data_IF_514589497319
#
_entry.id   IF_514589497319
#
_cell.length_a   1.000
_cell.length_b   1.000
_cell.length_c   1.000
_cell.angle_alpha   90.00
_cell.angle_beta   90.00
_cell.angle_gamma   90.00
#
_symmetry.space_group_name_H-M   'P 1'
#
loop_
_entity.id
_entity.type
_entity.pdbx_description
1 polymer ?
#
# COMPACT_ATOMS: atom_id res chain seq x y z
N UNK A 1 -25.41 16.66 20.20
CA UNK A 1 -26.42 15.73 19.97
C UNK A 1 -26.34 14.94 19.05
N UNK A 2 -25.39 14.35 18.96
CA UNK A 2 -24.59 13.19 17.95
C UNK A 2 -24.65 12.09 19.16
N UNK A 3 -24.98 11.24 19.81
CA UNK A 3 -25.23 10.17 20.17
C UNK A 3 -26.33 9.21 19.95
N UNK A 4 -26.55 9.62 18.82
CA UNK A 4 -27.87 8.22 18.25
C UNK A 4 -27.58 7.96 16.77
N UNK A 5 -26.59 7.46 16.04
CA UNK A 5 -26.43 6.76 15.12
C UNK A 5 -26.34 5.51 15.27
N UNK A 6 -27.43 4.77 15.47
CA UNK A 6 -27.43 3.20 15.77
C UNK A 6 -26.70 2.72 14.51
N UNK A 7 -25.97 2.07 14.36
CA UNK A 7 -24.90 1.06 13.32
C UNK A 7 -25.65 0.02 12.84
N UNK A 8 -26.98 0.85 11.78
CA UNK A 8 -27.72 -0.21 10.77
C UNK A 8 -27.21 -0.87 10.21
N UNK A 9 -25.99 -1.93 10.32
CA UNK A 9 -25.36 -2.73 9.74
C UNK A 9 -26.61 -3.65 8.53
N UNK A 10 -26.26 -3.32 7.38
CA UNK A 10 -27.29 -4.37 6.65
C UNK A 10 -27.25 -5.76 7.09
N UNK A 11 -27.86 -6.49 7.10
CA UNK A 11 -27.70 -7.78 7.63
C UNK A 11 -27.79 -8.61 6.52
N UNK A 12 -27.11 -8.91 5.84
CA UNK A 12 -25.99 -9.43 4.79
C UNK A 12 -26.15 -10.58 5.30
N UNK A 13 -26.99 -11.59 4.99
CA UNK A 13 -27.32 -13.12 5.42
C UNK A 13 -26.73 -13.45 4.72
N UNK A 14 -25.31 -14.28 5.07
CA UNK A 14 -24.35 -14.93 4.11
C UNK A 14 -24.76 -16.03 3.99
N UNK A 15 -25.45 -16.53 3.01
CA UNK A 15 -25.81 -17.64 2.58
C UNK A 15 -24.47 -18.07 1.61
N UNK A 16 -24.46 -19.10 2.72
CA UNK A 16 -23.11 -19.99 2.22
C UNK A 16 -23.85 -21.07 0.86
N UNK A 17 -23.10 -20.21 0.08
CA UNK A 17 -23.41 -21.26 -1.51
C UNK A 17 -22.25 -22.19 -1.41
N UNK A 18 -22.14 -23.36 -1.41
CA UNK A 18 -21.23 -24.35 -1.48
C UNK A 18 -20.37 -23.71 -2.71
N UNK A 19 -19.27 -23.51 -2.45
CA UNK A 19 -18.40 -23.45 -3.86
C UNK A 19 -18.59 -24.33 -5.03
N UNK A 20 -18.87 -24.10 -5.87
CA UNK A 20 -18.54 -25.26 -7.16
C UNK A 20 -16.58 -25.16 -7.04
N UNK A 21 -16.35 -26.25 -6.99
CA UNK A 21 -14.85 -26.48 -7.07
C UNK A 21 -14.42 -26.01 -8.39
N UNK A 22 -14.28 -24.70 -8.32
CA UNK A 22 -12.87 -24.18 -10.12
C UNK A 22 -12.18 -24.75 -10.23
N UNK A 23 -12.04 -25.75 -11.34
CA UNK A 23 -10.85 -26.29 -11.45
C UNK A 23 -9.43 -25.66 -11.43
N UNK A 24 -8.40 -25.45 -10.73
CA UNK A 24 -7.37 -24.89 -10.34
C UNK A 24 -6.54 -25.28 -11.60
N UNK A 25 -6.88 -24.07 -12.46
CA UNK A 25 -5.84 -24.10 -13.38
C UNK A 25 -4.57 -23.26 -12.85
N UNK A 26 -3.26 -23.93 -13.03
CA UNK A 26 -2.19 -23.28 -12.42
C UNK A 26 -1.79 -21.69 -12.60
N UNK A 27 -1.32 -20.90 -12.20
CA UNK A 27 -1.21 -19.49 -12.40
C UNK A 27 0.07 -19.40 -12.88
N UNK A 28 0.31 -19.28 -14.08
CA UNK A 28 1.38 -18.98 -15.27
C UNK A 28 1.97 -17.73 -14.24
N UNK A 29 3.40 -17.85 -14.05
CA UNK A 29 4.33 -17.00 -14.03
C UNK A 29 4.95 -16.40 -15.29
N UNK A 30 5.81 -15.32 -14.75
CA UNK A 30 6.82 -15.11 -15.88
C UNK A 30 6.62 -13.84 -16.66
N UNK A 31 5.27 -13.32 -16.24
CA UNK A 31 5.01 -11.93 -16.65
C UNK A 31 3.81 -10.96 -15.51
N UNK A 32 4.24 -9.96 -14.85
CA UNK A 32 3.84 -9.59 -13.98
C UNK A 32 2.34 -7.82 -15.01
N UNK A 33 2.83 -7.66 -16.12
CA UNK A 33 1.99 -6.73 -16.99
C UNK A 33 0.74 -7.41 -16.74
N UNK A 34 -0.36 -7.89 -16.64
CA UNK A 34 -1.60 -8.43 -16.59
C UNK A 34 -2.63 -8.15 -15.52
N UNK A 35 -1.44 -7.74 -14.33
CA UNK A 35 -1.80 -7.31 -12.85
C UNK A 35 -2.21 -6.11 -13.02
N UNK A 36 -1.47 -5.26 -13.78
CA UNK A 36 -1.53 -3.88 -14.23
C UNK A 36 -2.20 -3.27 -15.57
N UNK A 37 -3.14 -2.89 -15.50
CA UNK A 37 -4.45 -2.47 -16.72
C UNK A 37 -3.59 -1.93 -17.84
N UNK A 38 -2.56 -0.77 -17.14
CA UNK A 38 -1.83 0.23 -17.95
C UNK A 38 -0.66 -0.11 -18.35
N UNK A 39 -0.06 -1.18 -18.30
CA UNK A 39 1.31 -2.07 -18.36
C UNK A 39 0.25 -3.35 -19.80
N UNK A 40 -0.82 -3.93 -19.37
CA UNK A 40 -1.45 -4.96 -20.15
C UNK A 40 -1.75 -4.67 -21.88
N UNK A 41 -1.97 -3.80 -22.28
CA UNK A 41 -2.25 -3.15 -23.28
C UNK A 41 -3.76 -2.93 -23.87
N UNK A 42 -4.16 -3.60 -23.01
CA UNK A 42 -5.88 -4.83 -22.95
C UNK A 42 -6.82 -3.54 -22.42
N UNK A 43 -7.95 -3.26 -23.13
CA UNK A 43 -8.99 -2.54 -23.02
C UNK A 43 -10.01 -3.51 -21.91
N UNK A 44 -10.03 -3.46 -20.74
CA UNK A 44 -10.60 -4.38 -20.11
C UNK A 44 -12.47 -3.84 -20.29
N UNK A 45 -13.13 -5.15 -20.06
CA UNK A 45 -14.50 -5.08 -20.92
C UNK A 45 -15.39 -4.28 -19.37
N UNK A 46 -15.79 -3.78 -19.83
CA UNK A 46 -17.38 -2.83 -19.01
C UNK A 46 -17.75 -3.87 -17.75
N UNK A 47 -17.74 -3.70 -16.21
CA UNK A 47 -18.33 -4.29 -15.06
C UNK A 47 -19.64 -4.94 -15.44
N UNK A 48 -20.27 -5.36 -15.20
CA UNK A 48 -21.60 -6.66 -15.17
C UNK A 48 -22.32 -5.14 -14.12
N UNK A 49 -23.50 -5.78 -14.42
CA UNK A 49 -24.83 -4.90 -14.08
C UNK A 49 -25.36 -4.67 -12.68
N UNK A 50 -24.68 -6.03 -11.74
CA UNK A 50 -24.66 -6.53 -10.32
C UNK A 50 -24.18 -5.51 -9.43
N UNK A 51 -22.99 -4.77 -10.07
CA UNK A 51 -21.96 -3.16 -9.26
C UNK A 51 -22.40 -2.31 -9.39
N UNK A 52 -23.94 -2.11 -10.46
CA UNK A 52 -24.54 -1.12 -10.08
C UNK A 52 -25.72 -1.14 -9.28
N UNK A 53 -26.11 -2.23 -8.79
CA UNK A 53 -26.81 -2.94 -8.14
C UNK A 53 -25.88 -2.67 -5.77
N UNK A 54 -25.36 -3.24 -6.53
CA UNK A 54 -24.29 -3.34 -5.05
C UNK A 54 -24.02 -1.78 -4.98
N UNK A 55 -23.90 -0.66 -5.99
CA UNK A 55 -23.42 0.96 -5.47
C UNK A 55 -24.69 1.32 -5.30
N UNK A 56 -25.63 0.57 -5.52
CA UNK A 56 -27.78 1.48 -5.53
C UNK A 56 -27.47 0.82 -3.47
N UNK A 57 -26.96 -0.36 -2.92
CA UNK A 57 -26.99 -0.68 -1.80
C UNK A 57 -26.88 0.04 -0.85
N UNK A 58 -25.32 0.36 -1.28
CA UNK A 58 -24.57 1.21 -0.70
C UNK A 58 -25.05 3.33 -0.63
N UNK A 59 -25.68 3.16 -1.36
CA UNK A 59 -26.31 4.61 -1.76
C UNK A 59 -27.59 4.80 -1.43
N UNK A 60 -28.67 4.02 -0.87
CA UNK A 60 -29.80 4.24 -1.06
C UNK A 60 -30.47 4.46 0.27
N UNK A 61 -30.99 5.85 0.76
CA UNK A 61 -31.34 6.02 2.05
C UNK A 61 -30.28 7.02 2.88
N UNK A 62 -28.93 6.89 2.07
CA UNK A 62 -27.21 6.89 2.77
C UNK A 62 -27.09 8.43 1.54
N UNK A 63 -27.54 8.93 0.99
CA UNK A 63 -27.20 9.99 -0.37
C UNK A 63 -26.92 10.80 0.44
N UNK A 64 -27.16 11.79 1.11
CA UNK A 64 -27.16 13.27 2.31
C UNK A 64 -25.80 12.89 2.65
N UNK A 65 -25.47 11.27 3.51
CA UNK A 65 -24.39 11.05 4.32
C UNK A 65 -23.05 11.30 3.54
N UNK A 66 -23.08 10.51 2.18
CA UNK A 66 -22.09 10.00 1.24
C UNK A 66 -21.76 11.60 0.60
N UNK A 67 -22.94 12.53 0.29
CA UNK A 67 -22.02 13.53 -0.16
C UNK A 67 -21.25 14.50 0.69
N UNK A 68 -21.85 14.92 1.79
CA UNK A 68 -21.28 15.66 2.95
C UNK A 68 -20.08 15.07 3.59
N UNK A 69 -19.74 13.40 3.29
CA UNK A 69 -18.72 12.67 3.54
C UNK A 69 -17.22 13.34 2.83
N UNK A 70 -18.33 13.28 1.09
CA UNK A 70 -17.15 13.18 0.27
C UNK A 70 -16.38 14.06 0.03
N UNK A 71 -17.12 15.30 0.29
CA UNK A 71 -16.25 16.70 0.33
C UNK A 71 -16.03 17.06 1.61
N UNK A 72 -16.31 16.85 2.39
CA UNK A 72 -15.19 16.50 3.57
C UNK A 72 -13.61 15.94 3.25
N UNK A 73 -13.64 14.57 2.98
CA UNK A 73 -12.51 14.06 2.58
C UNK A 73 -12.37 14.61 1.25
N UNK A 74 -12.71 15.44 0.64
CA UNK A 74 -11.78 15.96 -0.55
C UNK A 74 -10.86 17.20 0.58
N UNK A 75 -11.70 17.96 1.07
CA UNK A 75 -11.38 19.12 2.08
C UNK A 75 -10.03 18.82 2.81
N UNK A 76 -10.59 17.48 3.75
CA UNK A 76 -9.02 16.99 4.47
C UNK A 76 -8.00 16.11 3.70
N UNK A 77 -8.00 15.70 2.70
CA UNK A 77 -7.03 14.83 1.75
C UNK A 77 -6.51 16.61 1.25
N UNK A 78 -7.25 17.63 1.00
CA UNK A 78 -6.50 18.82 0.24
C UNK A 78 -5.56 19.21 1.13
N UNK A 79 -5.70 19.15 2.68
CA UNK A 79 -5.21 19.76 3.45
C UNK A 79 -3.64 18.93 3.84
N UNK A 80 -3.93 17.84 3.72
CA UNK A 80 -2.56 16.68 4.43
C UNK A 80 -1.89 16.85 3.09
N UNK A 81 -2.48 17.11 1.63
CA UNK A 81 -1.59 16.98 0.38
C UNK A 81 -0.49 18.57 0.81
N UNK A 82 -1.41 19.53 1.50
CA UNK A 82 -0.25 20.49 1.44
C UNK A 82 0.36 20.47 2.34
N UNK A 83 0.35 19.87 3.02
CA UNK A 83 1.30 19.22 4.61
C UNK A 83 2.94 18.53 3.84
N UNK A 84 2.15 18.04 2.82
CA UNK A 84 3.38 16.79 2.38
C UNK A 84 3.98 17.62 1.26
N UNK A 85 3.60 18.38 0.53
CA UNK A 85 3.92 19.69 -0.31
C UNK A 85 4.95 20.42 0.18
N UNK A 86 4.77 21.08 1.47
CA UNK A 86 5.29 21.87 2.42
C UNK A 86 6.51 21.26 3.10
N UNK A 87 6.74 20.13 3.09
CA UNK A 87 7.76 19.32 4.00
C UNK A 87 8.58 18.70 3.48
N UNK A 88 8.43 19.12 1.46
CA UNK A 88 9.28 19.11 0.94
C UNK A 88 10.14 20.34 0.26
N UNK A 89 9.31 21.48 0.80
CA UNK A 89 10.43 22.64 0.33
C UNK A 89 11.15 23.19 1.66
N UNK A 90 12.54 23.53 0.75
CA UNK A 90 13.78 24.28 1.23
C UNK A 90 13.27 25.43 2.03
N UNK A 91 12.55 26.09 2.04
CA UNK A 91 12.27 27.27 2.76
C UNK A 91 11.70 27.67 3.67
N UNK A 92 11.28 26.33 5.10
CA UNK A 92 11.14 25.78 5.75
C UNK A 92 11.58 25.24 6.96
N UNK A 93 12.76 26.31 7.44
CA UNK A 93 13.22 26.01 8.75
C UNK A 93 13.21 27.17 9.74
N UNK A 94 12.96 28.59 9.37
CA UNK A 94 12.34 29.98 10.11
C UNK A 94 10.93 29.65 10.42
N UNK A 95 9.98 29.36 9.01
CA UNK A 95 8.47 29.14 9.43
C UNK A 95 7.92 27.94 10.07
N UNK A 96 8.76 27.43 9.81
CA UNK A 96 8.29 25.18 10.85
C UNK A 96 8.08 25.77 12.16
N UNK A 97 9.15 26.61 13.09
CA UNK A 97 9.08 27.11 14.34
C UNK A 97 7.89 27.75 14.66
N UNK A 98 7.43 28.41 13.68
CA UNK A 98 6.26 29.58 13.64
C UNK A 98 5.09 28.56 13.71
N UNK A 99 4.83 27.62 12.99
CA UNK A 99 3.95 26.63 12.50
C UNK A 99 3.77 25.50 13.32
N UNK A 100 4.79 25.31 14.26
CA UNK A 100 4.73 24.17 15.50
C UNK A 100 3.82 25.06 16.52
N UNK A 101 4.02 26.79 16.74
CA UNK A 101 3.42 27.11 17.78
C UNK A 101 1.70 27.39 17.07
N UNK A 102 1.43 27.40 15.71
CA UNK A 102 0.24 28.13 15.18
C UNK A 102 -0.71 26.44 15.43
N UNK A 103 0.17 25.55 14.87
CA UNK A 103 -0.78 24.46 14.23
C UNK A 103 -1.07 23.51 15.53
N UNK A 104 0.44 23.94 16.88
CA UNK A 104 0.13 22.80 17.75
C UNK A 104 0.83 21.27 17.43
N UNK A 105 1.45 21.40 15.99
CA UNK A 105 1.90 20.10 16.05
C UNK A 105 3.69 19.66 16.14
N UNK A 106 3.75 18.69 17.16
CA UNK A 106 4.70 18.29 17.80
C UNK A 106 5.53 17.59 17.08
N UNK A 107 5.68 17.44 15.93
CA UNK A 107 6.47 16.67 14.99
C UNK A 107 7.87 17.20 14.80
N UNK A 108 8.51 16.38 14.22
CA UNK A 108 10.14 16.34 14.54
C UNK A 108 10.26 15.82 12.63
N UNK A 109 10.36 16.38 11.64
CA UNK A 109 10.44 15.78 10.08
C UNK A 109 12.48 15.78 10.09
N UNK A 110 12.83 14.72 9.67
CA UNK A 110 14.04 15.37 9.08
C UNK A 110 13.85 16.17 7.56
N UNK A 111 14.91 16.75 6.88
CA UNK A 111 14.26 17.54 5.84
C UNK A 111 14.00 16.74 4.83
N UNK A 112 12.73 17.46 4.13
CA UNK A 112 12.13 17.25 2.44
C UNK A 112 11.83 15.50 2.31
N UNK A 113 10.90 15.06 3.33
CA UNK A 113 10.42 13.66 3.68
C UNK A 113 9.58 13.56 5.02
N UNK A 114 8.39 13.65 4.08
CA UNK A 114 7.47 13.14 5.74
C UNK A 114 7.08 11.67 6.16
N UNK A 115 7.95 10.74 5.15
CA UNK A 115 8.04 9.51 6.26
C UNK A 115 9.50 9.33 6.88
N UNK A 116 8.89 8.72 8.35
CA UNK A 116 9.66 8.78 9.38
C UNK A 116 10.72 7.25 9.05
N UNK A 117 11.87 8.11 9.05
CA UNK A 117 13.20 7.16 9.36
C UNK A 117 13.50 7.05 10.80
N UNK A 118 13.92 5.94 11.15
CA UNK A 118 13.77 5.62 12.47
C UNK A 118 14.69 4.43 12.61
N UNK A 119 16.09 4.95 13.81
CA UNK A 119 16.73 3.98 14.31
C UNK A 119 16.77 2.92 15.57
N UNK A 120 15.94 1.88 15.02
CA UNK A 120 15.58 0.53 16.11
C UNK A 120 16.42 0.50 16.67
N UNK A 121 17.58 0.40 17.54
CA UNK A 121 18.35 -0.15 18.12
C UNK A 121 17.73 -0.92 19.09
N UNK A 122 18.10 -2.14 19.53
CA UNK A 122 17.27 -2.82 20.66
C UNK A 122 18.10 -2.30 21.74
N UNK A 123 17.44 -1.82 22.77
CA UNK A 123 15.99 -2.49 23.45
C UNK A 123 15.14 -1.35 23.21
N UNK A 124 14.98 0.27 22.41
CA UNK A 124 14.57 1.56 22.65
C UNK A 124 13.94 0.80 21.78
N UNK A 125 12.61 0.66 22.32
CA UNK A 125 10.80 0.62 22.22
C UNK A 125 10.35 1.94 21.23
N UNK A 126 10.25 2.23 20.32
CA UNK A 126 9.68 3.55 20.08
C UNK A 126 9.07 4.53 20.75
N UNK A 127 9.12 5.36 20.89
CA UNK A 127 8.17 6.73 21.39
C UNK A 127 6.64 6.54 21.08
N UNK A 128 5.82 6.91 21.66
CA UNK A 128 4.21 6.58 21.33
C UNK A 128 4.07 7.62 20.35
N UNK A 129 4.92 8.87 20.13
CA UNK A 129 5.16 9.72 19.52
C UNK A 129 5.19 9.29 17.72
N UNK A 130 6.51 8.25 17.89
CA UNK A 130 7.04 8.03 16.71
C UNK A 130 5.78 6.84 16.12
N UNK A 131 5.38 5.82 16.97
CA UNK A 131 4.34 4.82 16.75
C UNK A 131 2.92 5.71 16.16
N UNK A 132 2.66 6.61 16.90
CA UNK A 132 1.60 7.52 15.71
C UNK A 132 2.05 8.24 14.56
N UNK A 133 2.79 8.90 14.37
CA UNK A 133 3.35 8.96 13.49
C UNK A 133 3.49 8.22 11.96
N UNK A 134 4.45 6.57 12.64
CA UNK A 134 3.71 5.77 11.89
C UNK A 134 2.37 5.16 11.04
N UNK A 135 1.80 5.32 12.15
CA UNK A 135 0.17 5.13 12.09
C UNK A 135 -0.41 5.85 10.81
N UNK A 136 -0.13 7.21 11.28
CA UNK A 136 -0.43 8.43 10.44
C UNK A 136 -0.52 8.40 9.33
N UNK A 137 0.79 7.80 8.70
CA UNK A 137 1.42 8.11 7.61
C UNK A 137 1.36 6.96 6.67
N UNK A 138 1.10 5.85 8.05
CA UNK A 138 1.54 4.73 6.76
C UNK A 138 2.34 3.76 6.13
N UNK A 139 3.99 4.73 6.75
CA UNK A 139 4.77 4.10 6.19
C UNK A 139 6.48 4.04 6.86
N UNK A 140 7.62 3.46 7.13
CA UNK A 140 8.40 3.32 7.68
C UNK A 140 9.89 3.37 7.33
N UNK A 141 10.41 3.84 7.22
CA UNK A 141 11.95 3.27 7.00
C UNK A 141 12.74 3.16 8.02
N UNK A 142 12.97 1.60 7.91
CA UNK A 142 13.55 0.90 9.62
C UNK A 142 15.43 1.55 8.59
N UNK A 143 16.35 2.24 9.78
CA UNK A 143 17.71 2.38 9.36
C UNK A 143 18.51 0.89 9.51
N UNK A 144 19.65 0.70 9.48
CA UNK A 144 20.86 -0.12 9.86
C UNK A 144 20.28 -1.56 10.23
N UNK A 145 19.33 -1.96 9.67
CA UNK A 145 18.24 -3.24 10.21
C UNK A 145 19.28 -4.83 9.34
N UNK A 146 20.24 -4.52 8.39
CA UNK A 146 21.29 -5.52 8.23
C UNK A 146 22.47 -4.73 7.64
N UNK A 147 23.87 -5.34 8.30
CA UNK A 147 24.74 -4.66 7.81
C UNK A 147 24.93 -4.57 6.37
N UNK A 148 25.54 -3.49 5.91
CA UNK A 148 25.80 -3.04 4.40
C UNK A 148 27.02 -3.70 3.58
N UNK A 149 27.63 -4.82 4.85
CA UNK A 149 28.51 -5.63 3.91
C UNK A 149 27.53 -7.02 3.65
N UNK A 150 26.90 -7.56 4.82
CA UNK A 150 25.97 -8.49 4.53
C UNK A 150 24.82 -8.33 3.53
N UNK A 151 24.30 -7.09 3.52
CA UNK A 151 23.05 -7.26 2.17
C UNK A 151 24.06 -7.02 0.67
N UNK A 152 25.44 -6.63 1.27
CA UNK A 152 26.13 -6.39 -0.48
C UNK A 152 26.75 -7.36 -0.90
N UNK A 153 26.82 -8.50 0.06
CA UNK A 153 27.22 -9.84 -0.19
C UNK A 153 25.77 -10.92 -0.56
N UNK A 154 24.68 -10.77 0.00
CA UNK A 154 23.37 -10.85 -0.53
C UNK A 154 23.27 -10.61 -1.77
N UNK A 155 23.11 -9.25 -1.83
CA UNK A 155 23.03 -8.67 -3.77
C UNK A 155 24.26 -9.61 -4.91
N UNK A 156 25.10 -9.94 -4.26
CA UNK A 156 26.44 -10.53 -4.94
C UNK A 156 25.50 -12.16 -5.12
N UNK A 157 25.15 -12.62 -4.30
CA UNK A 157 24.46 -14.13 -4.59
C UNK A 157 23.30 -14.28 -4.93
N UNK A 158 22.05 -13.22 -5.26
CA UNK A 158 21.31 -13.23 -6.18
C UNK A 158 21.62 -12.82 -7.54
N UNK A 159 22.58 -12.40 -7.69
CA UNK A 159 22.93 -12.02 -9.20
C UNK A 159 23.63 -13.65 -9.73
N UNK A 160 24.50 -13.95 -8.38
CA UNK A 160 25.36 -15.15 -9.05
C UNK A 160 24.46 -16.54 -9.15
N UNK A 161 22.87 -16.31 -8.11
CA UNK A 161 21.91 -17.16 -8.26
C UNK A 161 21.09 -17.01 -9.23
N UNK A 162 20.48 -15.80 -9.92
CA UNK A 162 20.37 -15.62 -11.40
C UNK A 162 21.20 -16.23 -12.95
N UNK A 163 22.02 -16.22 -12.17
CA UNK A 163 23.50 -16.20 -13.49
C UNK A 163 23.72 -18.13 -14.15
N UNK A 164 22.78 -18.66 -12.68
CA UNK A 164 23.20 -20.19 -12.44
C UNK A 164 21.96 -20.58 -12.88
N UNK A 165 20.78 -19.88 -13.33
CA UNK A 165 19.28 -20.59 -13.59
C UNK A 165 19.19 -19.68 -14.74
N UNK A 166 19.62 -20.51 -15.65
CA UNK A 166 18.61 -19.97 -17.03
C UNK A 166 17.45 -19.89 -17.31
N UNK A 167 16.85 -20.72 -16.39
CA UNK A 167 15.46 -21.00 -16.61
C UNK A 167 14.54 -20.02 -15.80
N UNK A 168 15.19 -18.51 -15.03
CA UNK A 168 14.68 -17.99 -14.15
C UNK A 168 13.95 -16.79 -15.09
N UNK A 169 12.65 -16.31 -15.09
CA UNK A 169 11.74 -15.91 -15.43
C UNK A 169 12.27 -14.15 -15.02
N UNK A 170 12.02 -13.10 -16.09
CA UNK A 170 12.51 -11.81 -15.47
C UNK A 170 11.53 -10.62 -16.61
N UNK A 171 11.07 -9.88 -15.30
CA UNK A 171 10.25 -8.57 -16.26
C UNK A 171 10.94 -7.43 -16.32
N UNK A 172 10.85 -6.41 -17.03
CA UNK A 172 10.23 -6.65 -18.85
C UNK A 172 11.54 -7.58 -19.41
N UNK A 173 10.83 -8.60 -20.33
CA UNK A 173 11.77 -9.93 -21.18
C UNK A 173 13.21 -9.07 -21.85
N UNK A 174 13.23 -7.64 -22.25
CA UNK A 174 14.28 -6.26 -22.88
C UNK A 174 15.29 -6.01 -21.78
N UNK A 175 14.58 -5.75 -20.74
CA UNK A 175 15.51 -4.93 -19.73
C UNK A 175 14.77 -5.25 -18.35
N UNK A 176 15.28 -6.83 -17.84
CA UNK A 176 15.05 -7.50 -16.36
C UNK A 176 15.23 -6.32 -15.14
N UNK A 177 14.13 -6.26 -14.77
CA UNK A 177 14.30 -5.66 -13.73
C UNK A 177 13.71 -6.25 -12.13
N UNK A 178 12.25 -7.36 -12.75
CA UNK A 178 11.57 -7.67 -11.45
C UNK A 178 12.12 -9.79 -12.14
N UNK A 179 12.68 -10.37 -11.31
CA UNK A 179 13.30 -11.66 -11.18
C UNK A 179 12.08 -12.61 -10.43
N UNK A 180 11.11 -13.36 -10.79
CA UNK A 180 10.49 -14.14 -10.62
C UNK A 180 11.06 -16.01 -10.07
N UNK A 181 11.78 -15.39 -8.71
CA UNK A 181 12.73 -15.62 -8.14
C UNK A 181 11.97 -15.96 -6.65
N UNK A 182 12.06 -17.19 -6.26
CA UNK A 182 11.31 -16.95 -4.62
C UNK A 182 11.92 -17.53 -3.50
N UNK A 183 13.25 -18.48 -3.76
CA UNK A 183 13.56 -19.64 -3.14
C UNK A 183 15.45 -19.47 -3.01
N UNK A 184 15.48 -18.76 -3.28
CA UNK A 184 17.16 -18.46 -3.52
C UNK A 184 17.98 -18.73 -2.36
N UNK A 185 18.96 -19.21 -1.60
CA UNK A 185 19.31 -19.08 -0.51
C UNK A 185 19.17 -18.00 0.39
N UNK A 186 20.02 -16.95 -0.17
CA UNK A 186 19.60 -15.74 0.72
C UNK A 186 18.60 -15.07 0.97
N UNK A 187 17.21 -15.33 0.16
CA UNK A 187 15.95 -14.64 0.08
C UNK A 187 15.41 -15.32 1.35
N UNK A 188 15.86 -16.56 1.35
CA UNK A 188 15.30 -17.50 2.71
C UNK A 188 16.24 -17.09 3.95
N UNK A 189 17.36 -16.91 4.04
CA UNK A 189 18.24 -16.40 5.43
C UNK A 189 17.90 -15.02 5.61
N UNK A 190 17.37 -14.40 4.46
CA UNK A 190 16.76 -12.95 4.69
C UNK A 190 15.39 -12.97 5.42
N UNK A 191 15.03 -13.58 5.16
CA UNK A 191 13.22 -13.73 5.54
C UNK A 191 13.53 -14.88 7.10
N UNK A 192 14.56 -15.48 7.17
CA UNK A 192 14.38 -15.90 8.78
C UNK A 192 15.75 -15.40 9.52
N UNK A 193 15.89 -14.14 9.05
CA UNK A 193 16.84 -12.91 10.21
C UNK A 193 16.07 -12.90 11.34
N UNK A 194 16.46 -12.89 12.39
CA UNK A 194 16.08 -12.24 13.33
C UNK A 194 15.72 -10.77 13.88
N UNK A 195 16.62 -10.01 13.65
CA UNK A 195 16.49 -8.67 13.52
C UNK A 195 15.26 -7.93 12.47
N UNK A 196 15.56 -8.86 11.26
CA UNK A 196 14.37 -8.23 10.36
C UNK A 196 12.96 -9.06 10.71
N UNK A 197 12.81 -10.26 11.18
CA UNK A 197 11.76 -10.46 11.95
C UNK A 197 11.13 -10.03 13.18
N UNK A 198 11.56 -9.37 13.74
CA UNK A 198 11.56 -8.53 14.92
C UNK A 198 10.98 -7.78 14.62
N UNK A 199 11.44 -6.70 13.17
CA UNK A 199 10.48 -5.31 12.49
C UNK A 199 9.62 -5.71 11.81
N UNK A 200 9.31 -7.02 11.44
CA UNK A 200 7.99 -7.51 11.26
C UNK A 200 6.96 -7.66 12.65
N UNK A 201 7.45 -8.02 13.60
CA UNK A 201 6.73 -8.24 14.25
C UNK A 201 6.23 -6.80 15.47
N UNK A 202 7.29 -6.05 15.52
CA UNK A 202 7.17 -4.39 15.83
C UNK A 202 5.66 -4.20 15.18
N UNK A 203 5.91 -3.83 13.61
CA UNK A 203 5.13 -3.02 13.05
C UNK A 203 3.59 -3.88 12.83
N UNK A 204 3.38 -5.24 13.19
CA UNK A 204 2.70 -5.20 13.13
C UNK A 204 1.83 -5.47 14.57
N UNK A 205 2.58 -5.12 15.79
CA UNK A 205 2.14 -4.62 16.75
C UNK A 205 1.31 -3.17 16.91
N UNK A 206 1.29 -3.28 16.00
CA UNK A 206 0.82 -1.46 15.35
C UNK A 206 -0.58 -1.83 15.06
N UNK A 207 -1.80 -2.70 14.80
CA UNK A 207 -2.06 -3.40 14.31
C UNK A 207 -3.29 -4.07 15.72
N UNK A 208 -4.73 -3.37 15.78
CA UNK A 208 -4.98 -4.30 17.15
C UNK A 208 -6.60 -5.00 16.67
N UNK A 209 -7.16 -5.71 17.47
CA UNK A 209 -8.56 -6.29 17.00
C UNK A 209 -9.16 -5.83 18.55
N UNK A 210 -10.54 -5.50 18.47
CA UNK A 210 -11.71 -5.42 19.52
C UNK A 210 -12.54 -6.44 19.48
N UNK A 211 -12.59 -7.44 18.97
CA UNK A 211 -12.95 -8.74 19.10
C UNK A 211 -12.37 -9.26 20.14
N UNK A 212 -13.34 -9.92 21.33
CA UNK A 212 -13.17 -10.36 22.57
C UNK A 212 -12.01 -12.16 21.96
N UNK A 213 -12.11 -12.84 20.67
CA UNK A 213 -11.17 -13.36 20.31
C UNK A 213 -10.87 -12.96 19.20
N UNK A 214 -9.79 -12.67 18.52
CA UNK A 214 -9.44 -12.43 17.31
C UNK A 214 -8.59 -14.13 16.79
N UNK A 215 -9.25 -13.92 15.06
CA UNK A 215 -7.81 -15.30 14.89
C UNK A 215 -6.79 -14.30 13.89
N UNK A 216 -6.44 -13.12 14.66
CA UNK A 216 -5.17 -12.44 13.84
C UNK A 216 -4.39 -12.23 15.19
N UNK A 217 -3.04 -12.93 14.61
CA UNK A 217 -2.26 -12.96 16.02
C UNK A 217 -0.69 -12.36 15.64
N UNK A 218 -1.02 -10.78 16.32
CA UNK A 218 0.43 -9.63 15.63
C UNK A 218 1.51 -10.23 16.26
N UNK A 219 1.70 -11.06 16.83
CA UNK A 219 3.29 -11.38 17.63
C UNK A 219 3.77 -12.11 16.21
N UNK A 220 3.44 -12.99 16.01
CA UNK A 220 3.90 -14.07 14.82
C UNK A 220 3.99 -13.82 13.43
N UNK A 221 4.91 -13.77 12.76
CA UNK A 221 5.13 -13.68 11.49
C UNK A 221 5.62 -14.94 10.09
N UNK A 222 4.71 -14.78 9.42
CA UNK A 222 4.48 -16.14 8.64
C UNK A 222 5.52 -15.66 7.10
N UNK A 223 7.00 -16.11 6.76
CA UNK A 223 7.36 -15.76 5.59
C UNK A 223 6.28 -15.94 4.64
N UNK A 224 6.00 -14.84 3.74
CA UNK A 224 5.53 -14.80 2.48
C UNK A 224 6.77 -14.72 1.58
N UNK A 225 7.03 -15.68 0.41
CA UNK A 225 7.93 -15.52 -0.62
C UNK A 225 7.60 -14.56 -1.87
N UNK A 226 8.30 -13.83 -1.75
CA UNK A 226 8.22 -12.76 -2.94
C UNK A 226 9.39 -12.67 -3.61
N UNK A 227 9.02 -12.16 -4.95
CA UNK A 227 10.03 -12.06 -6.08
C UNK A 227 11.13 -10.49 -5.68
N UNK A 228 12.78 -10.35 -6.01
CA UNK A 228 13.38 -9.49 -6.05
C UNK A 228 13.11 -8.77 -6.90
N UNK A 229 14.15 -7.54 -6.76
CA UNK A 229 14.16 -6.45 -8.12
C UNK A 229 15.43 -6.16 -8.20
N UNK A 230 15.93 -5.49 -9.24
CA UNK A 230 17.51 -5.29 -9.58
C UNK A 230 17.30 -4.29 -10.61
N UNK A 231 17.27 -2.89 -10.21
CA UNK A 231 17.12 -1.92 -11.99
C UNK A 231 18.46 -1.90 -11.84
N UNK A 232 18.70 -1.46 -13.67
CA UNK A 232 20.21 -0.96 -13.70
C UNK A 232 19.74 0.45 -13.96
N UNK A 233 20.70 1.26 -14.05
CA UNK A 233 21.08 2.86 -14.08
C UNK A 233 20.60 3.13 -15.54
N UNK A 234 20.67 2.36 -16.69
CA UNK A 234 20.13 2.83 -18.44
C UNK A 234 18.47 2.28 -18.65
N UNK A 235 18.41 1.53 -17.59
CA UNK A 235 16.99 1.01 -17.55
C UNK A 235 15.44 1.39 -17.72
N UNK A 236 15.26 2.58 -18.90
CA UNK A 236 14.12 3.70 -19.10
C UNK A 236 12.98 2.46 -18.54
N UNK A 237 12.71 1.32 -18.78
CA UNK A 237 11.41 1.12 -19.46
C UNK A 237 10.46 0.33 -18.19
N UNK A 238 10.99 0.34 -17.00
CA UNK A 238 9.70 -0.05 -16.17
C UNK A 238 9.67 1.21 -14.72
N UNK A 239 8.81 1.43 -14.82
CA UNK A 239 7.94 2.61 -13.82
C UNK A 239 6.44 1.99 -13.76
N UNK A 240 6.42 1.60 -12.41
CA UNK A 240 4.27 1.51 -12.24
C UNK A 240 3.83 2.32 -11.91
N UNK A 241 2.30 2.69 -12.17
CA UNK A 241 1.70 3.50 -12.32
C UNK A 241 1.00 3.55 -10.48
N UNK A 242 0.85 4.87 -9.97
CA UNK A 242 0.60 4.83 -8.52
C UNK A 242 -0.92 3.81 -8.43
N UNK A 243 -0.56 2.50 -7.54
CA UNK A 243 -1.41 1.57 -7.30
C UNK A 243 -1.69 1.09 -5.65
N UNK A 244 -3.03 0.48 -5.28
CA UNK A 244 -3.39 0.45 -4.14
C UNK A 244 -3.73 -1.56 -4.14
N UNK A 245 -2.61 -2.15 -3.25
CA UNK A 245 -3.35 -3.65 -3.11
C UNK A 245 -4.00 -3.98 -1.79
N UNK A 246 -5.10 -4.53 -2.14
CA UNK A 246 -5.84 -5.04 -0.91
C UNK A 246 -6.77 -4.00 -0.17
N UNK A 247 -7.27 -3.30 -0.30
CA UNK A 247 -8.01 -2.69 0.08
C UNK A 247 -9.27 -2.56 1.43
N UNK A 248 -10.07 -1.55 2.06
CA UNK A 248 -11.28 -1.91 3.03
C UNK A 248 -11.47 -0.65 3.83
N UNK A 249 -12.71 -0.80 4.47
CA UNK A 249 -14.15 0.39 4.76
C UNK A 249 -13.71 0.65 6.23
N UNK A 250 -14.75 2.55 6.59
CA UNK A 250 -14.81 3.32 7.20
C UNK A 250 -13.85 3.08 8.94
N UNK A 251 -12.69 4.12 9.26
CA UNK A 251 -11.29 3.40 9.19
C UNK A 251 -10.67 3.95 10.07
N UNK A 252 -10.69 2.84 10.80
CA UNK A 252 -9.21 2.52 11.97
C UNK A 252 -8.43 1.76 10.74
N UNK A 253 -7.06 2.45 10.03
CA UNK A 253 -6.47 1.62 9.18
C UNK A 253 -5.92 0.14 9.68
N UNK A 254 -5.48 0.37 11.11
CA UNK A 254 -5.17 -0.90 11.71
C UNK A 254 -5.83 -1.67 12.34
N UNK A 255 -7.13 -1.29 12.40
CA UNK A 255 -8.03 -2.51 12.62
C UNK A 255 -8.26 -3.93 11.65
N UNK A 256 -7.74 -4.89 12.49
CA UNK A 256 -8.08 -6.05 11.74
C UNK A 256 -9.19 -6.92 11.74
N UNK A 257 -9.90 -6.78 12.78
CA UNK A 257 -11.78 -7.27 13.04
C UNK A 257 -12.12 -8.46 11.59
N UNK A 258 -12.02 -7.23 10.57
CA UNK A 258 -13.02 -8.06 9.18
C UNK A 258 -11.53 -7.92 8.07
N UNK A 259 -10.65 -7.84 8.30
CA UNK A 259 -9.70 -7.78 7.01
C UNK A 259 -9.25 -9.34 6.88
N UNK A 260 -9.77 -10.56 7.77
CA UNK A 260 -8.77 -11.72 7.80
C UNK A 260 -9.97 -12.48 7.22
N UNK A 261 -11.06 -12.21 7.15
CA UNK A 261 -12.21 -12.42 5.94
C UNK A 261 -12.33 -12.39 4.77
N UNK A 262 -11.58 -11.03 4.04
CA UNK A 262 -11.55 -10.70 2.81
C UNK A 262 -10.50 -11.39 2.06
N UNK A 263 -11.95 -11.87 0.81
CA UNK A 263 -11.61 -12.64 -0.28
C UNK A 263 -10.45 -11.82 -1.48
N UNK A 264 -9.16 -11.82 -0.86
CA UNK A 264 -8.44 -10.20 -2.16
C UNK A 264 -8.17 -11.59 -2.81
N UNK A 265 -8.20 -12.30 -3.64
CA UNK A 265 -7.70 -13.11 -4.59
C UNK A 265 -9.13 -14.00 -4.96
N UNK A 266 -10.16 -13.30 -4.71
CA UNK A 266 -11.56 -13.90 -5.84
C UNK A 266 -11.98 -14.58 -7.29
N UNK A 267 -11.00 -13.67 -8.45
CA UNK A 267 -10.93 -13.87 -9.75
C UNK A 267 -9.35 -14.79 -9.90
N UNK A 268 -8.80 -15.17 -8.70
CA UNK A 268 -7.53 -16.38 -8.93
C UNK A 268 -6.82 -16.24 -10.23
N UNK A 269 -6.42 -14.51 -10.46
CA UNK A 269 -5.22 -14.39 -11.40
C UNK A 269 -3.58 -14.50 -11.13
N UNK A 270 -3.23 -14.61 -12.28
CA UNK A 270 -1.71 -14.44 -11.96
C UNK A 270 -1.42 -12.83 -11.28
N UNK A 271 -0.68 -13.01 -10.45
CA UNK A 271 -0.25 -11.71 -9.60
C UNK A 271 -1.70 -11.35 -8.39
N UNK A 272 -2.06 -12.06 -8.19
CA UNK A 272 -3.33 -11.59 -7.11
C UNK A 272 -2.42 -12.03 -5.21
N UNK A 273 -2.57 -11.36 -4.70
CA UNK A 273 -2.21 -12.24 -3.43
C UNK A 273 -3.27 -13.19 -2.91
N UNK A 274 -2.92 -14.18 -2.23
CA UNK A 274 -3.67 -15.29 -1.53
C UNK A 274 -3.82 -15.08 -0.03
N UNK A 275 -2.76 -13.95 0.69
CA UNK A 275 -2.78 -13.81 1.59
C UNK A 275 -3.21 -12.35 2.41
N UNK A 276 -3.46 -12.60 3.27
CA UNK A 276 -3.74 -10.64 4.02
C UNK A 276 -2.05 -10.66 4.39
N UNK A 277 -1.89 -9.03 3.59
CA UNK A 277 -0.51 -8.55 4.69
C UNK A 277 -1.23 -7.28 5.46
N UNK A 278 -0.31 -6.83 6.18
CA UNK A 278 -0.60 -6.34 7.40
C UNK A 278 0.28 -4.81 6.46
N UNK A 279 1.42 -5.35 6.20
CA UNK A 279 2.04 -4.31 5.40
C UNK A 279 3.19 -5.09 4.12
N UNK A 280 3.28 -4.19 2.97
CA UNK A 280 4.16 -4.45 2.43
C UNK A 280 5.46 -4.09 2.64
N UNK A 281 7.07 -4.60 2.41
CA UNK A 281 8.02 -3.97 2.37
C UNK A 281 8.98 -4.81 1.95
N UNK A 282 9.96 -4.14 1.85
CA UNK A 282 11.25 -4.83 0.94
C UNK A 282 12.73 -4.43 1.99
N UNK A 283 13.52 -5.07 1.97
CA UNK A 283 15.10 -4.83 2.16
C UNK A 283 15.97 -4.68 1.24
N UNK A 284 16.55 -3.44 1.72
CA UNK A 284 17.67 -2.80 0.73
C UNK A 284 18.60 -3.43 0.46
N UNK A 285 19.28 -3.81 -0.84
CA UNK A 285 20.72 -4.45 -1.43
C UNK A 285 21.20 -3.07 -1.84
N UNK A 286 20.73 -2.09 -2.08
CA UNK A 286 21.57 -1.22 -2.62
C UNK A 286 21.32 0.21 -2.16
N UNK A 287 22.36 1.35 -2.14
CA UNK A 287 22.03 2.87 -2.01
C UNK A 287 21.23 3.25 -3.24
N UNK A 288 20.41 3.74 -2.95
CA UNK A 288 19.24 4.15 -3.48
C UNK A 288 18.91 6.01 -3.05
N UNK A 289 18.57 6.84 -3.78
CA UNK A 289 18.65 8.72 -3.34
C UNK A 289 17.28 8.60 -4.11
N UNK A 290 16.36 9.77 -3.38
CA UNK A 290 15.11 10.20 -4.08
C UNK A 290 15.17 10.67 -5.67
N UNK A 291 14.64 10.55 -6.60
CA UNK A 291 14.43 10.28 -7.93
C UNK A 291 15.56 8.85 -8.85
N UNK A 292 15.97 8.25 -8.09
CA UNK A 292 16.95 6.97 -8.50
C UNK A 292 15.75 5.85 -8.58
N UNK A 293 14.66 6.33 -9.23
CA UNK A 293 13.62 5.16 -9.55
C UNK A 293 13.34 4.61 -8.42
N UNK A 294 13.45 5.15 -7.08
CA UNK A 294 13.17 4.58 -5.91
C UNK A 294 11.54 4.83 -5.77
N UNK A 295 11.17 3.96 -5.10
CA UNK A 295 9.38 3.88 -4.64
C UNK A 295 8.88 5.44 -4.45
N UNK A 296 7.55 6.20 -4.85
CA UNK A 296 6.68 6.83 -4.51
C UNK A 296 5.58 5.93 -3.87
N UNK A 297 5.46 6.79 -2.60
CA UNK A 297 4.37 6.69 -1.60
C UNK A 297 3.41 7.37 -1.12
N UNK A 298 1.80 7.23 -1.40
CA UNK A 298 1.18 8.26 -0.51
C UNK A 298 0.92 8.22 0.46
N UNK A 299 1.58 9.14 1.80
CA UNK A 299 2.04 8.93 2.98
C UNK A 299 0.64 9.56 3.74
N UNK A 300 -0.90 9.14 3.50
CA UNK A 300 -2.11 9.64 3.54
C UNK A 300 -2.55 8.79 3.71
N UNK A 301 -2.18 7.66 4.37
CA UNK A 301 -2.94 6.26 4.80
C UNK A 301 -5.21 6.56 4.53
N UNK A 302 -5.29 7.21 5.62
CA UNK A 302 -6.48 7.23 5.90
C UNK A 302 -7.32 8.34 4.92
N UNK A 303 -6.63 9.36 4.12
CA UNK A 303 -6.81 10.17 3.30
C UNK A 303 -7.40 9.09 1.87
N UNK A 304 -6.23 8.23 1.31
CA UNK A 304 -6.58 7.52 -0.02
C UNK A 304 -7.02 6.62 0.14
N UNK A 305 -7.74 5.89 1.17
CA UNK A 305 -8.11 4.90 1.27
C UNK A 305 -9.48 5.46 1.36
N UNK A 306 -9.79 6.41 1.89
CA UNK A 306 -11.63 7.00 2.19
C UNK A 306 -11.58 7.43 0.53
N UNK A 307 -10.70 8.50 0.29
CA UNK A 307 -10.60 8.61 -1.48
C UNK A 307 -11.38 7.36 -2.36
N UNK A 308 -10.54 6.60 -2.11
CA UNK A 308 -10.60 5.45 -3.10
C UNK A 308 -11.61 4.28 -3.01
N UNK A 309 -12.41 4.47 -2.34
CA UNK A 309 -13.28 3.52 -1.50
C UNK A 309 -14.65 4.43 -2.06
N UNK A 310 -15.00 6.11 -1.89
CA UNK A 310 -15.97 6.57 -1.75
C UNK A 310 -15.69 7.28 -3.57
N UNK A 311 -14.71 7.16 -3.92
CA UNK A 311 -14.40 7.30 -5.61
C UNK A 311 -15.47 7.22 -6.30
N UNK A 312 -15.92 5.56 -6.69
CA UNK A 312 -16.78 5.19 -7.39
C UNK A 312 -18.02 5.56 -7.43
N UNK A 313 -18.71 6.33 -6.19
CA UNK A 313 -20.15 6.94 -5.60
C UNK A 313 -20.38 8.29 -6.15
N UNK A 314 -18.94 8.75 -7.26
CA UNK A 314 -19.20 10.09 -7.58
C UNK A 314 -18.87 10.48 -8.85
N UNK A 315 -19.13 11.24 -9.61
CA UNK A 315 -18.85 12.09 -10.89
C UNK A 315 -17.96 12.61 -10.79
N UNK A 316 -16.69 13.47 -11.21
CA UNK A 316 -15.91 14.70 -11.65
C UNK A 316 -16.71 15.59 -11.83
N UNK A 317 -18.09 16.01 -12.16
CA UNK A 317 -18.61 17.32 -11.88
C UNK A 317 -18.05 18.29 -10.84
N UNK A 318 -18.48 19.45 -11.30
CA UNK A 318 -18.35 20.22 -10.40
C UNK A 318 -20.13 21.14 -10.24
N UNK A 319 -20.43 21.12 -9.06
CA UNK A 319 -20.55 19.84 -7.84
C UNK A 319 -20.55 18.74 -8.54
N UNK A 320 -19.96 17.98 -7.24
CA UNK A 320 -19.66 16.10 -7.43
C UNK A 320 -21.25 15.68 -7.46
N UNK A 321 -21.65 14.49 -8.63
CA UNK A 321 -22.84 14.16 -8.51
C UNK A 321 -22.77 12.84 -7.75
N UNK A 322 -23.91 12.16 -7.07
CA UNK A 322 -24.14 10.24 -6.76
C UNK A 322 -24.53 10.05 -8.51
N UNK A 323 -23.54 8.54 -8.64
CA UNK A 323 -23.86 7.89 -9.54
C UNK A 323 -23.93 6.56 -9.15
N UNK A 324 -24.98 5.46 -9.82
CA UNK A 324 -25.08 4.47 -9.21
C UNK A 324 -24.56 3.49 -10.65
N UNK A 325 -23.95 4.04 -11.42
CA UNK A 325 -23.78 3.17 -12.84
C UNK A 325 -22.72 2.21 -12.44
N UNK A 326 -22.46 1.02 -13.15
CA UNK A 326 -22.01 -0.47 -12.86
C UNK A 326 -20.13 0.29 -13.08
N UNK A 327 -19.66 1.67 -12.96
CA UNK A 327 -18.03 2.02 -13.33
C UNK A 327 -17.87 2.11 -11.94
N UNK A 328 -16.37 1.44 -12.05
CA UNK A 328 -15.50 1.46 -10.36
C UNK A 328 -14.39 2.05 -11.13
N UNK A 329 -14.03 3.54 -11.37
CA UNK A 329 -12.78 3.89 -11.63
C UNK A 329 -11.59 3.17 -11.81
N UNK A 330 -11.08 2.44 -12.93
CA UNK A 330 -9.71 1.90 -12.79
C UNK A 330 -9.55 0.79 -12.40
N UNK A 331 -11.02 -0.12 -11.46
CA UNK A 331 -10.92 -0.66 -11.29
C UNK A 331 -11.43 -2.00 -11.99
N UNK A 332 -10.66 -3.02 -12.42
CA UNK A 332 -10.90 -3.86 -13.34
C UNK A 332 -10.65 -5.47 -12.78
N UNK A 333 -11.63 -6.53 -12.85
CA UNK A 333 -11.91 -7.64 -12.42
C UNK A 333 -10.27 -8.69 -12.17
N UNK A 334 -9.43 -9.10 -11.15
CA UNK A 334 -8.59 -9.27 -10.92
C UNK A 334 -7.22 -9.00 -11.80
N UNK A 335 -7.14 -7.38 -11.56
CA UNK A 335 -6.49 -6.74 -11.10
C UNK A 335 -5.90 -5.58 -10.70
N UNK A 336 -5.04 -5.16 -10.01
CA UNK A 336 -4.79 -3.91 -8.91
C UNK A 336 -5.65 -2.70 -9.28
N UNK A 337 -5.98 -2.11 -8.47
CA UNK A 337 -6.53 -0.74 -8.03
C UNK A 337 -4.98 0.48 -8.73
N UNK A 338 -5.32 0.51 -9.65
CA UNK A 338 -4.56 1.46 -10.61
C UNK A 338 -5.31 3.24 -10.36
N UNK A 339 -4.30 4.39 -9.27
CA UNK A 339 -4.85 5.59 -9.66
C UNK A 339 -4.84 6.16 -11.30
N UNK A 340 -5.46 6.76 -11.95
CA UNK A 340 -5.08 7.03 -12.81
C UNK A 340 -5.74 8.57 -13.08
N UNK A 341 -5.98 9.21 -14.24
CA UNK A 341 -6.85 10.71 -14.63
C UNK A 341 -8.39 10.39 -13.79
N UNK A 342 -8.87 9.49 -13.53
CA UNK A 342 -10.05 9.15 -12.71
C UNK A 342 -9.97 9.56 -11.39
N UNK A 343 -8.45 9.72 -11.03
CA UNK A 343 -8.47 10.18 -9.68
C UNK A 343 -7.39 11.46 -9.39
N UNK A 344 -7.92 12.63 -9.65
CA UNK A 344 -7.25 13.53 -10.01
C UNK A 344 -6.94 14.12 -8.72
N UNK A 345 -7.01 14.11 -7.94
CA UNK A 345 -6.74 14.64 -6.40
C UNK A 345 -5.75 13.90 -6.00
N UNK A 346 -5.44 12.35 -6.21
CA UNK A 346 -4.42 11.31 -5.44
C UNK A 346 -3.17 11.82 -6.79
N UNK A 347 -3.49 11.93 -7.90
CA UNK A 347 -2.56 12.30 -8.73
C UNK A 347 -1.73 13.77 -8.86
N UNK A 348 -2.30 14.28 -7.69
CA UNK A 348 -1.54 15.98 -7.32
C UNK A 348 0.32 15.23 -7.29
N UNK A 349 0.86 16.50 -7.92
CA UNK A 349 2.31 16.25 -7.21
C UNK A 349 2.59 16.05 -6.20
N UNK A 350 1.33 17.23 -5.28
CA UNK A 350 1.60 17.28 -3.49
C UNK A 350 0.90 15.95 -3.02
N UNK A 351 0.73 14.95 -3.54
CA UNK A 351 -0.26 14.02 -2.95
C UNK A 351 0.73 12.58 -2.74
N UNK A 352 2.07 12.50 -3.68
CA UNK A 352 2.81 11.55 -3.54
C UNK A 352 4.33 12.14 -3.22
N UNK A 353 4.96 11.19 -2.43
CA UNK A 353 6.63 11.76 -1.71
C UNK A 353 7.73 10.52 -2.42
N UNK A 354 8.53 11.09 -2.94
CA UNK A 354 9.90 9.97 -3.17
C UNK A 354 10.42 9.57 -1.53
N UNK A 355 10.35 8.35 -1.34
CA UNK A 355 10.96 7.43 -0.39
C UNK A 355 12.67 8.38 0.31
N UNK A 356 12.57 8.68 1.05
CA UNK A 356 13.82 9.57 1.63
C UNK A 356 15.33 8.40 1.06
N UNK A 357 16.58 8.82 1.38
CA UNK A 357 17.91 8.20 1.22
C UNK A 357 17.64 6.90 1.58
N UNK A 358 17.65 5.77 1.22
CA UNK A 358 17.89 4.35 1.49
C UNK A 358 19.10 3.85 1.02
N UNK A 359 20.06 3.36 2.48
CA UNK A 359 21.05 2.44 2.29
C UNK A 359 20.33 1.06 2.65
N UNK A 360 22.11 0.57 2.01
CA UNK A 360 22.31 -0.94 2.08
C UNK A 360 21.65 -0.97 3.70
N UNK A 361 20.43 -2.48 3.63
CA UNK A 361 20.63 -3.01 4.80
C UNK A 361 19.06 -1.98 5.65
N UNK A 362 18.85 -1.12 4.93
CA UNK A 362 17.39 -0.56 5.27
C UNK A 362 16.38 -1.09 4.90
N UNK A 363 15.22 -1.12 5.80
CA UNK A 363 14.10 -2.18 5.69
C UNK A 363 12.98 -1.04 5.57
N UNK A 364 12.03 -0.82 4.95
CA UNK A 364 11.13 -0.10 4.26
C UNK A 364 9.94 -0.75 4.23
N UNK A 365 8.88 -0.12 5.12
CA UNK A 365 7.40 -0.77 5.14
C UNK A 365 6.38 -0.03 4.76
#
# INVERSE_FOLDING_TARGET
>A
MLSKINPLAPKLAFIARGAAAATIRGRVGGDISPVFPSSSGIEPPPLPDRYAELKGLFTAGRERILVESWERSLLDLGKETAVVKMSESDFCLSLFLLFRVFLKESRAWERGCVILQAEFRDPASPSKEEMAEIKERGSVVLKNFLLDKEALVMKGSLKAHIGRNAWAQAFPAHSPAVYELYWSPDQRVARANPSLVASQCFVNSLWHSSLTWSPVDTSVVLPYPDCFRICQPSNAGFALGAHNDGGSEEYDSYNADHRFCAKIGLYDRAGSCGVQRSWQHWLSLSIMSPGERTLLASPLLKHTTAYTILRPFFTLSDPPTLTTVPHFPNCFQSTCQECSTTHPHLLSDDAMTQVPRILRGDYVF
#
